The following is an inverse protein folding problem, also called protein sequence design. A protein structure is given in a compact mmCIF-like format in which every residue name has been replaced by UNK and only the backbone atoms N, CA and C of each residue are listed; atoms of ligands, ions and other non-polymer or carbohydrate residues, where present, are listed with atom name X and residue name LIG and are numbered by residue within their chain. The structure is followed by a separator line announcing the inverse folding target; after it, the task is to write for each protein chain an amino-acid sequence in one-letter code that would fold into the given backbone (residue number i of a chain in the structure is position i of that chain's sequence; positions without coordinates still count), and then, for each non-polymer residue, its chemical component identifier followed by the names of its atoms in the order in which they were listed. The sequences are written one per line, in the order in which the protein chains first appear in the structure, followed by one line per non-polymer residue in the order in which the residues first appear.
data_IF_760973699353
#
_entry.id   IF_760973699353
#
_cell.length_a   1.000
_cell.length_b   1.000
_cell.length_c   1.000
_cell.angle_alpha   90.00
_cell.angle_beta   90.00
_cell.angle_gamma   90.00
#
_symmetry.space_group_name_H-M   'P 1'
#
loop_
_entity.id
_entity.type
_entity.pdbx_description
1 polymer ?
#
# COMPACT_ATOMS: atom_id res chain seq x y z
N UNK A 1 15.73 1.77 -17.60
CA UNK A 1 16.09 3.86 -17.75
C UNK A 1 16.39 3.93 -18.80
N UNK A 2 16.22 5.10 -19.11
CA UNK A 2 16.40 5.50 -20.64
C UNK A 2 16.96 6.78 -20.81
N UNK A 3 18.07 7.66 -21.31
CA UNK A 3 17.87 9.23 -21.42
C UNK A 3 18.55 9.38 -22.28
N UNK A 4 18.20 10.62 -23.07
CA UNK A 4 18.14 11.29 -24.13
C UNK A 4 19.34 12.72 -24.07
N UNK A 5 20.01 12.70 -24.83
CA UNK A 5 21.25 13.59 -23.76
C UNK A 5 21.63 13.97 -22.74
N UNK A 6 21.89 12.91 -21.88
CA UNK A 6 21.76 12.77 -20.83
C UNK A 6 22.49 11.20 -20.39
N UNK A 7 23.82 11.46 -19.68
CA UNK A 7 24.79 10.54 -19.70
C UNK A 7 24.43 9.74 -18.14
N UNK A 8 23.69 10.24 -17.59
CA UNK A 8 23.92 9.85 -16.20
C UNK A 8 21.84 9.54 -15.84
N UNK A 9 20.90 9.09 -16.34
CA UNK A 9 19.61 8.89 -16.70
C UNK A 9 18.93 8.12 -14.81
N UNK A 10 19.55 9.17 -13.50
CA UNK A 10 18.83 8.77 -12.52
C UNK A 10 17.20 9.58 -12.48
N UNK A 11 16.03 9.19 -12.02
CA UNK A 11 14.89 9.67 -11.92
C UNK A 11 15.11 10.57 -10.60
N UNK A 12 14.72 11.00 -10.39
CA UNK A 12 14.40 12.37 -9.52
C UNK A 12 13.40 11.37 -8.69
N UNK A 13 13.19 11.63 -6.97
CA UNK A 13 12.73 10.88 -6.30
C UNK A 13 11.09 10.67 -6.36
N UNK A 14 10.63 11.78 -6.67
CA UNK A 14 8.99 10.82 -7.42
C UNK A 14 9.09 10.32 -8.31
N UNK A 15 9.64 9.31 -9.13
CA UNK A 15 9.46 8.22 -10.02
C UNK A 15 10.66 7.23 -9.47
N UNK A 16 10.06 5.84 -10.33
CA UNK A 16 10.51 4.71 -9.32
C UNK A 16 12.58 4.44 -10.23
N UNK A 17 12.80 4.70 -9.72
CA UNK A 17 14.23 3.64 -10.10
C UNK A 17 14.92 2.14 -10.23
N UNK A 18 15.20 2.16 -10.96
CA UNK A 18 15.81 0.33 -11.34
C UNK A 18 16.06 -0.04 -12.41
N UNK A 19 16.31 -1.35 -12.47
CA UNK A 19 16.81 -1.85 -14.06
C UNK A 19 16.01 -2.58 -14.96
N UNK A 20 17.01 -3.66 -15.73
CA UNK A 20 16.40 -5.17 -16.14
C UNK A 20 17.40 -5.97 -16.29
N UNK A 21 17.03 -7.14 -16.15
CA UNK A 21 17.93 -8.48 -15.64
C UNK A 21 18.68 -8.51 -14.55
N UNK A 22 20.13 -9.17 -14.39
CA UNK A 22 20.71 -8.46 -13.20
C UNK A 22 21.18 -7.44 -12.33
N UNK A 23 20.29 -6.02 -13.04
CA UNK A 23 20.59 -5.25 -12.38
C UNK A 23 19.25 -4.49 -11.58
N UNK A 24 18.19 -5.51 -11.15
CA UNK A 24 17.75 -5.25 -10.40
C UNK A 24 16.84 -6.45 -9.70
N UNK A 25 17.24 -6.85 -8.49
CA UNK A 25 16.51 -7.79 -7.57
C UNK A 25 15.57 -7.84 -7.02
N UNK A 26 14.29 -8.77 -7.53
CA UNK A 26 12.93 -8.65 -6.75
C UNK A 26 12.10 -7.33 -7.86
N UNK A 27 11.05 -7.16 -7.49
CA UNK A 27 9.71 -6.86 -8.26
C UNK A 27 9.79 -5.68 -8.21
N UNK A 28 9.68 -4.54 -6.86
CA UNK A 28 9.78 -3.15 -6.65
C UNK A 28 10.45 -2.59 -7.13
N UNK A 29 10.74 -1.68 -7.69
CA UNK A 29 11.88 -0.21 -7.36
C UNK A 29 11.67 0.56 -6.61
N UNK A 30 12.85 1.02 -6.42
CA UNK A 30 13.44 2.14 -5.34
C UNK A 30 12.86 3.18 -5.71
N UNK A 31 12.56 4.24 -4.70
CA UNK A 31 11.69 5.53 -4.41
C UNK A 31 10.22 5.22 -5.52
N UNK A 32 9.59 6.80 -5.40
CA UNK A 32 8.65 6.37 -5.86
C UNK A 32 7.61 6.08 -5.25
N UNK A 33 6.37 5.44 -6.52
CA UNK A 33 5.34 5.13 -6.14
C UNK A 33 5.06 3.83 -5.52
N UNK A 34 6.17 2.55 -6.00
CA UNK A 34 6.92 1.44 -6.29
C UNK A 34 7.50 1.43 -4.67
N UNK A 35 8.20 2.17 -4.37
CA UNK A 35 8.33 2.33 -2.82
C UNK A 35 7.44 2.02 -2.05
N UNK A 36 6.51 2.84 -2.19
CA UNK A 36 5.37 2.61 -1.24
C UNK A 36 4.28 1.12 -0.80
N UNK A 37 4.04 0.69 -2.20
CA UNK A 37 3.83 -0.45 -2.88
C UNK A 37 4.82 -1.55 -1.61
N UNK A 38 5.77 -1.31 -1.98
CA UNK A 38 6.97 -2.17 -1.17
C UNK A 38 6.85 -2.23 0.24
N UNK A 39 6.41 -0.81 1.02
CA UNK A 39 6.86 -1.04 2.26
C UNK A 39 4.86 -0.70 2.94
N UNK A 40 3.72 -0.84 2.00
CA UNK A 40 2.34 -1.19 2.71
C UNK A 40 2.07 -2.24 1.84
N UNK A 41 0.94 -2.69 2.52
CA UNK A 41 0.10 -3.94 2.25
C UNK A 41 -1.46 -2.80 1.78
N UNK A 42 -1.93 -3.85 0.62
CA UNK A 42 -3.35 -3.08 0.32
C UNK A 42 -3.94 -4.02 1.09
N UNK A 43 -5.41 -3.21 2.26
CA UNK A 43 -6.24 -4.03 2.81
C UNK A 43 -7.86 -3.36 2.08
N UNK A 44 -8.27 -4.62 1.80
CA UNK A 44 -9.82 -4.43 1.13
C UNK A 44 -10.71 -4.40 2.49
N UNK A 45 -11.82 -3.37 2.68
CA UNK A 45 -12.72 -3.72 4.21
C UNK A 45 -14.15 -3.30 3.43
N UNK A 46 -14.95 -4.39 3.61
CA UNK A 46 -15.99 -4.13 3.52
C UNK A 46 -16.84 -4.08 4.77
N UNK A 47 -17.84 -3.09 5.16
CA UNK A 47 -18.18 -2.99 6.40
C UNK A 47 -19.77 -3.21 5.94
N UNK A 48 -20.65 -3.45 6.71
CA UNK A 48 -22.34 -3.59 6.90
C UNK A 48 -22.49 -2.86 7.68
N UNK A 49 -23.39 -1.25 8.14
CA UNK A 49 -24.16 -1.21 9.36
C UNK A 49 -25.50 -1.77 9.39
N UNK A 50 -25.99 -2.18 10.30
CA UNK A 50 -27.68 -2.82 10.73
C UNK A 50 -28.59 -1.81 11.31
N UNK A 51 -29.61 -1.30 10.54
CA UNK A 51 -30.04 -0.69 10.75
C UNK A 51 -30.64 -0.80 12.92
N UNK A 52 -31.30 0.44 13.29
CA UNK A 52 -31.22 0.69 14.88
C UNK A 52 -31.79 -0.53 15.61
N UNK A 53 -32.89 -0.40 14.61
CA UNK A 53 -34.55 -1.46 15.01
C UNK A 53 -33.54 -3.08 15.16
N UNK A 54 -32.67 -3.59 14.60
CA UNK A 54 -32.10 -4.55 14.10
C UNK A 54 -30.95 -4.89 15.22
N UNK A 55 -30.09 -3.82 16.20
CA UNK A 55 -28.95 -3.72 16.84
C UNK A 55 -30.16 -3.81 18.62
N UNK A 56 -29.53 -4.99 18.74
CA UNK A 56 -29.35 -5.15 20.28
C UNK A 56 -28.05 -4.71 20.82
N UNK A 57 -27.87 -3.68 21.74
CA UNK A 57 -26.88 -2.82 22.37
C UNK A 57 -26.54 -3.69 23.97
N UNK A 58 -25.37 -4.73 22.90
CA UNK A 58 -25.07 -5.39 24.65
C UNK A 58 -23.79 -4.81 25.20
N UNK A 59 -23.98 -4.17 26.04
CA UNK A 59 -22.71 -3.56 26.37
C UNK A 59 -22.10 -4.52 27.81
N UNK A 60 -22.15 -5.96 27.20
CA UNK A 60 -21.22 -6.62 28.27
C UNK A 60 -21.18 -6.37 29.89
N UNK A 61 -22.44 -5.76 30.46
CA UNK A 61 -22.63 -5.30 31.91
C UNK A 61 -22.88 -7.00 32.46
N UNK A 62 -22.23 -7.31 33.64
CA UNK A 62 -23.15 -8.46 34.09
C UNK A 62 -24.10 -8.45 34.66
N UNK A 63 -25.61 -9.60 34.35
CA UNK A 63 -26.54 -9.64 34.62
C UNK A 63 -26.36 -10.56 36.03
N UNK A 64 -27.27 -10.14 37.09
CA UNK A 64 -27.46 -10.93 38.10
C UNK A 64 -28.25 -11.96 37.81
N UNK A 65 -28.44 -13.04 36.99
CA UNK A 65 -29.50 -14.07 37.22
C UNK A 65 -29.62 -15.37 38.64
#
# INVERSE_FOLDING_TARGET
MVGINVPIPVPVGSFSFGGWKDSLFGDAHIYGPESINFYTRSKVVTTRWPEPDQSHIDLGFPSNH
#
